data_IF_811759223046
#
_entry.id   IF_811759223046
#
_cell.length_a   1.000
_cell.length_b   1.000
_cell.length_c   1.000
_cell.angle_alpha   90.00
_cell.angle_beta   90.00
_cell.angle_gamma   90.00
#
_symmetry.space_group_name_H-M   'P 1'
#
loop_
_entity.id
_entity.type
_entity.pdbx_description
1 polymer ?
#
# COMPACT_ATOMS: atom_id res chain seq x y z
N UNK A 1 2.22 17.34 -14.02
CA UNK A 1 1.24 16.60 -13.74
C UNK A 1 1.21 15.40 -14.77
N UNK A 2 0.67 13.99 -14.01
CA UNK A 2 1.15 13.08 -14.31
C UNK A 2 0.09 13.09 -15.27
N UNK A 3 0.46 12.48 -16.85
CA UNK A 3 -1.02 12.51 -17.29
C UNK A 3 -1.42 11.30 -17.69
N UNK A 4 -2.32 11.11 -17.37
CA UNK A 4 -3.13 8.95 -16.42
C UNK A 4 -3.65 8.19 -18.07
N UNK A 5 -3.80 9.22 -19.18
CA UNK A 5 -4.55 8.43 -20.42
C UNK A 5 -3.81 7.31 -20.88
N UNK A 6 -2.29 6.86 -21.18
CA UNK A 6 -1.54 6.14 -21.60
C UNK A 6 -1.02 5.47 -20.96
N UNK A 7 -1.16 5.46 -19.33
CA UNK A 7 -0.08 5.30 -18.18
C UNK A 7 -1.02 3.72 -18.34
N UNK A 8 -0.15 2.41 -17.86
CA UNK A 8 -0.77 1.39 -17.54
C UNK A 8 -0.92 1.32 -15.92
N UNK A 9 -1.83 1.57 -14.89
CA UNK A 9 -1.77 1.54 -13.97
C UNK A 9 -2.55 0.41 -13.36
N UNK A 10 -1.42 -0.18 -12.08
CA UNK A 10 -2.02 -1.37 -11.64
C UNK A 10 -2.79 -0.82 -9.94
N UNK A 11 -3.53 -0.94 -9.55
CA UNK A 11 -4.59 -0.95 -8.23
C UNK A 11 -4.32 -2.43 -7.34
N UNK A 12 -3.95 -2.24 -6.89
CA UNK A 12 -3.75 -3.30 -5.71
C UNK A 12 -4.66 -3.05 -4.79
N UNK A 13 -5.72 -3.96 -4.38
CA UNK A 13 -6.73 -3.50 -3.47
C UNK A 13 -7.97 -3.13 -4.15
N UNK A 14 -7.64 -3.01 -5.82
CA UNK A 14 -8.85 -1.95 -6.10
C UNK A 14 -10.45 -2.60 -6.23
N UNK A 15 -10.46 -3.73 -5.87
CA UNK A 15 -11.70 -4.15 -5.83
C UNK A 15 -12.69 -4.18 -4.44
N UNK A 16 -12.08 -3.44 -3.79
CA UNK A 16 -12.80 -3.24 -2.22
C UNK A 16 -13.16 -1.83 -1.65
N UNK A 17 -13.59 -1.61 -0.78
CA UNK A 17 -14.29 -0.67 -0.58
C UNK A 17 -13.66 0.92 -0.85
N UNK A 18 -12.46 1.02 -0.76
CA UNK A 18 -11.58 2.49 -0.81
C UNK A 18 -11.33 2.60 -3.06
N UNK A 19 -10.98 1.06 -2.86
CA UNK A 19 -9.99 0.49 -3.96
C UNK A 19 -11.88 1.40 -5.13
N UNK A 20 -12.42 0.51 -5.00
CA UNK A 20 -13.72 0.85 -6.57
C UNK A 20 -13.76 2.41 -6.42
N UNK A 21 -13.61 3.27 -5.51
CA UNK A 21 -13.43 4.58 -5.71
C UNK A 21 -12.55 5.14 -5.95
N UNK A 22 -11.16 4.83 -5.60
CA UNK A 22 -10.05 5.09 -6.19
C UNK A 22 -10.15 4.87 -7.59
N UNK A 23 -10.40 3.72 -8.61
CA UNK A 23 -10.25 2.94 -9.95
C UNK A 23 -11.65 4.47 -10.30
N UNK A 24 -12.70 4.32 -10.03
CA UNK A 24 -13.14 5.52 -10.48
C UNK A 24 -12.68 6.82 -10.56
N UNK A 25 -12.34 6.97 -9.82
CA UNK A 25 -11.88 8.46 -9.71
C UNK A 25 -10.21 8.83 -10.87
N UNK A 26 -9.78 7.46 -10.71
CA UNK A 26 -8.41 7.21 -11.92
C UNK A 26 -9.34 7.57 -13.48
N UNK A 27 -10.20 7.19 -13.47
CA UNK A 27 -11.10 7.08 -14.65
C UNK A 27 -11.96 8.60 -14.68
N UNK A 28 -12.52 9.02 -14.07
CA UNK A 28 -12.87 10.45 -14.21
C UNK A 28 -11.63 11.22 -14.10
N UNK A 29 -10.02 11.04 -13.79
CA UNK A 29 -9.06 11.53 -14.32
C UNK A 29 -8.79 11.45 -15.53
N UNK A 30 -8.95 10.93 -16.27
CA UNK A 30 -8.81 10.32 -17.32
C UNK A 30 -7.82 9.13 -17.92
N UNK A 31 -7.85 8.59 -17.02
CA UNK A 31 -7.34 6.83 -17.16
C UNK A 31 -8.02 6.30 -17.91
N UNK A 32 -7.55 5.87 -19.23
CA UNK A 32 -8.01 4.51 -19.50
C UNK A 32 -8.51 2.96 -18.75
N UNK A 33 -9.62 2.87 -18.72
CA UNK A 33 -10.06 1.73 -18.08
C UNK A 33 -9.35 0.52 -18.21
N UNK A 34 -9.17 0.13 -20.22
CA UNK A 34 -8.51 -1.34 -20.46
C UNK A 34 -7.12 -0.96 -19.52
N UNK A 35 -6.70 -0.35 -19.44
CA UNK A 35 -5.27 -0.03 -18.96
C UNK A 35 -4.93 -0.12 -17.33
N UNK A 36 -6.09 -0.07 -16.71
CA UNK A 36 -6.06 -0.34 -15.12
C UNK A 36 -5.91 -1.90 -14.83
N UNK A 37 -5.42 -2.40 -14.13
CA UNK A 37 -4.93 -3.60 -13.47
C UNK A 37 -5.72 -3.51 -12.10
N UNK A 38 -6.32 -4.51 -11.97
CA UNK A 38 -7.12 -4.92 -10.57
C UNK A 38 -6.53 -6.45 -10.30
N UNK A 39 -5.29 -6.71 -9.59
CA UNK A 39 -5.21 -8.41 -9.13
C UNK A 39 -6.23 -8.40 -8.28
N UNK A 40 -6.60 -9.66 -8.18
CA UNK A 40 -7.37 -10.31 -7.02
C UNK A 40 -6.31 -11.45 -5.96
N UNK A 41 -6.51 -11.45 -4.81
CA UNK A 41 -5.21 -12.22 -3.68
C UNK A 41 -5.76 -13.41 -3.94
N UNK A 42 -7.14 -14.27 -4.67
CA UNK A 42 -6.82 -15.47 -4.64
C UNK A 42 -6.69 -16.09 -6.26
N UNK A 43 -5.61 -15.30 -7.34
CA UNK A 43 -5.01 -15.48 -8.52
C UNK A 43 -4.18 -14.27 -8.21
N UNK A 44 -3.05 -13.52 -7.67
CA UNK A 44 -1.63 -12.84 -7.02
C UNK A 44 -2.17 -12.57 -5.55
N UNK A 45 -0.99 -13.54 -4.86
CA UNK A 45 -0.87 -13.60 -3.41
C UNK A 45 0.53 -12.47 -3.24
N UNK A 46 0.25 -11.11 -2.82
CA UNK A 46 1.24 -10.50 -2.74
C UNK A 46 2.12 -10.34 -1.40
N UNK A 47 2.00 -11.72 -1.12
CA UNK A 47 3.36 -12.26 -0.08
C UNK A 47 4.44 -12.94 -0.84
N UNK A 48 3.98 -13.22 -2.01
CA UNK A 48 5.13 -13.67 -3.42
C UNK A 48 5.68 -12.80 -4.13
N UNK A 49 6.82 -13.16 -3.90
CA UNK A 49 7.87 -11.96 -4.62
C UNK A 49 7.28 -12.59 -6.25
N UNK A 50 7.24 -13.76 -6.74
CA UNK A 50 6.77 -13.81 -8.35
C UNK A 50 5.71 -13.25 -8.53
N UNK A 51 4.35 -13.17 -7.67
CA UNK A 51 3.17 -12.67 -7.48
C UNK A 51 3.64 -11.03 -7.79
N UNK A 52 4.01 -10.66 -6.85
CA UNK A 52 4.86 -9.19 -7.43
C UNK A 52 5.66 -8.64 -8.81
N UNK A 53 6.39 -9.66 -8.84
CA UNK A 53 7.01 -9.02 -10.04
C UNK A 53 6.35 -9.67 -11.09
N UNK A 54 5.17 -10.10 -11.35
CA UNK A 54 4.17 -10.63 -12.22
C UNK A 54 3.02 -9.22 -12.42
N UNK A 55 2.64 -8.72 -10.71
CA UNK A 55 1.45 -7.72 -11.35
C UNK A 55 2.13 -6.55 -11.50
N UNK A 56 3.40 -6.26 -11.27
CA UNK A 56 3.94 -4.58 -11.36
C UNK A 56 4.99 -5.17 -13.29
N UNK A 57 4.80 -6.12 -13.54
CA UNK A 57 5.12 -6.39 -14.91
C UNK A 57 4.51 -5.65 -15.99
N UNK A 58 5.73 -4.13 -16.82
CA UNK A 58 4.73 -3.33 -17.36
C UNK A 58 3.77 -2.24 -16.90
N UNK A 59 3.96 -2.10 -15.87
CA UNK A 59 3.14 -0.95 -15.18
C UNK A 59 3.99 -0.08 -15.04
N UNK A 60 2.75 1.26 -15.14
CA UNK A 60 3.83 2.96 -15.01
C UNK A 60 3.68 3.34 -13.63
N UNK A 61 2.65 2.82 -13.26
CA UNK A 61 1.81 3.53 -12.16
C UNK A 61 1.45 2.36 -10.60
N UNK A 62 1.69 1.92 -9.76
CA UNK A 62 1.14 1.37 -8.61
C UNK A 62 0.55 2.45 -7.81
N UNK A 63 -0.51 1.89 -7.55
CA UNK A 63 -1.14 2.60 -6.36
C UNK A 63 -1.59 1.34 -5.25
N UNK A 64 -0.77 1.04 -4.24
CA UNK A 64 -1.02 0.44 -3.19
C UNK A 64 -1.89 0.21 -2.27
N UNK A 65 -2.98 -0.14 -2.46
CA UNK A 65 -4.16 -0.19 -1.20
C UNK A 65 -4.78 -1.82 -0.49
N UNK A 66 -4.25 -2.65 -1.20
CA UNK A 66 -3.88 -3.96 -0.53
C UNK A 66 -3.49 -4.04 0.39
N UNK A 67 -4.18 -4.63 1.82
CA UNK A 67 -3.95 -4.86 3.22
C UNK A 67 -4.88 -6.17 3.78
N UNK A 68 -4.02 -7.02 4.28
CA UNK A 68 -4.62 -7.32 5.45
C UNK A 68 -5.18 -6.78 6.97
N UNK A 69 -6.97 -6.84 7.07
CA UNK A 69 -7.27 -5.51 7.74
C UNK A 69 -7.86 -5.96 8.82
N UNK A 70 -8.44 -5.83 9.58
CA UNK A 70 -9.70 -6.35 10.43
C UNK A 70 -9.78 -5.35 11.65
N UNK A 71 -10.98 -5.84 12.80
CA UNK A 71 -11.50 -4.90 13.37
C UNK A 71 -10.49 -5.21 14.96
N UNK A 72 -10.25 -4.71 15.53
CA UNK A 72 -9.36 -4.41 17.10
C UNK A 72 -9.69 -5.66 17.68
N UNK A 73 -10.47 -6.70 17.32
CA UNK A 73 -10.32 -8.38 17.82
C UNK A 73 -10.05 -9.42 16.62
N UNK A 74 -9.28 -9.05 15.87
CA UNK A 74 -8.02 -9.50 14.76
C UNK A 74 -6.95 -9.21 14.85
N UNK A 75 -6.75 -7.71 15.29
CA UNK A 75 -5.69 -7.19 15.58
C UNK A 75 -5.44 -7.90 17.19
N UNK A 76 -5.95 -8.28 17.92
CA UNK A 76 -5.49 -9.23 19.30
C UNK A 76 -5.16 -10.84 18.88
N UNK A 77 -6.27 -11.42 18.34
CA UNK A 77 -6.51 -12.63 17.86
C UNK A 77 -4.98 -12.77 17.09
N UNK A 78 -4.38 -12.03 16.28
CA UNK A 78 -3.68 -12.88 15.19
C UNK A 78 -2.78 -11.41 15.08
N UNK A 79 -1.96 -10.79 15.77
CA UNK A 79 -1.37 -9.42 15.44
C UNK A 79 0.40 -10.13 14.60
N UNK A 80 0.87 -11.20 14.99
CA UNK A 80 1.61 -11.46 13.90
C UNK A 80 1.57 -11.90 13.00
N UNK A 81 0.65 -12.80 12.42
CA UNK A 81 -0.22 -12.60 10.88
C UNK A 81 -0.69 -11.09 10.31
N UNK A 82 -0.94 -10.22 11.14
CA UNK A 82 -1.56 -8.85 10.63
C UNK A 82 -0.05 -8.11 10.07
N UNK A 83 0.83 -8.48 11.01
CA UNK A 83 2.54 -7.78 10.93
C UNK A 83 2.96 -8.39 9.47
N UNK A 84 3.32 -9.93 9.63
CA UNK A 84 3.63 -10.50 7.97
C UNK A 84 3.07 -10.00 7.42
N UNK A 85 1.66 -10.14 7.21
CA UNK A 85 0.86 -10.31 5.62
C UNK A 85 1.25 -8.39 5.23
N UNK A 86 1.38 -7.64 6.06
CA UNK A 86 1.45 -6.42 5.32
C UNK A 86 2.76 -6.02 4.91
N UNK A 87 3.36 -6.49 6.24
CA UNK A 87 4.81 -6.11 5.73
C UNK A 87 5.55 -6.74 4.66
N UNK A 88 5.31 -7.89 4.33
CA UNK A 88 5.51 -8.72 2.87
C UNK A 88 4.84 -8.34 1.99
N UNK A 89 3.34 -7.76 1.73
CA UNK A 89 2.99 -7.01 0.65
C UNK A 89 3.59 -6.39 -0.06
N UNK A 90 3.79 -5.12 1.20
CA UNK A 90 3.92 -3.93 0.79
C UNK A 90 5.90 -4.15 0.58
N UNK A 91 6.59 -5.15 1.21
CA UNK A 91 8.10 -4.64 0.88
C UNK A 91 8.14 -5.25 -0.46
N UNK A 92 7.72 -6.59 -0.58
CA UNK A 92 8.11 -6.87 -2.25
C UNK A 92 7.76 -6.53 -3.30
N UNK A 93 6.46 -5.76 -2.98
CA UNK A 93 5.62 -4.97 -4.43
C UNK A 93 6.33 -3.49 -4.48
N UNK A 94 6.95 -3.27 -3.59
CA UNK A 94 7.77 -1.59 -3.58
C UNK A 94 8.80 -2.18 -4.15
N UNK A 95 10.19 -3.29 -4.08
CA UNK A 95 10.75 -3.44 -4.32
C UNK A 95 10.54 -4.09 -5.99
N UNK A 96 10.10 -4.58 -5.99
CA UNK A 96 9.71 -5.21 -7.42
C UNK A 96 9.46 -4.43 -8.50
N UNK A 97 8.64 -2.97 -7.64
CA UNK A 97 8.33 -2.10 -8.25
C UNK A 97 8.97 -1.34 -9.00
N UNK A 98 10.32 -0.57 -8.03
CA UNK A 98 11.37 -0.18 -8.55
C UNK A 98 12.25 -0.90 -9.53
N UNK A 99 12.42 -2.35 -8.98
CA UNK A 99 13.31 -3.05 -10.41
C UNK A 99 12.61 -3.14 -11.46
N UNK A 100 11.10 -2.96 -11.76
CA UNK A 100 10.65 -2.94 -13.17
C UNK A 100 10.23 -1.36 -13.73
N UNK A 101 11.09 -0.53 -13.45
CA UNK A 101 11.06 0.63 -13.68
C UNK A 101 9.99 1.33 -12.95
N UNK A 102 9.01 1.10 -12.33
CA UNK A 102 7.71 1.64 -12.63
C UNK A 102 7.46 3.34 -11.97
N UNK A 103 7.17 4.35 -12.32
CA UNK A 103 7.35 5.72 -12.75
C UNK A 103 6.89 6.43 -11.12
N UNK A 104 5.74 6.14 -10.65
CA UNK A 104 5.12 6.56 -9.45
C UNK A 104 4.50 5.05 -8.99
N UNK A 105 4.98 5.39 -7.59
CA UNK A 105 4.17 4.32 -6.59
C UNK A 105 3.41 5.41 -5.59
N UNK A 106 2.37 4.69 -5.46
CA UNK A 106 1.29 5.61 -4.09
C UNK A 106 0.83 4.20 -2.81
N UNK A 107 1.26 4.37 -2.41
CA UNK A 107 0.92 3.86 -0.68
C UNK A 107 -0.07 4.10 0.62
N UNK A 108 -0.89 3.48 0.00
CA UNK A 108 -1.51 4.57 1.31
C UNK A 108 -0.97 4.25 2.51
N UNK A 109 -0.63 5.09 3.84
CA UNK A 109 -0.71 4.60 5.16
C UNK A 109 -1.84 4.58 6.42
N UNK A 110 -1.86 4.86 7.24
CA UNK A 110 -3.05 4.46 8.38
C UNK A 110 -2.55 5.37 9.54
N UNK A 111 -3.65 5.66 9.95
CA UNK A 111 -3.60 6.49 11.09
C UNK A 111 -3.20 5.49 12.31
N UNK A 112 -2.69 4.06 12.44
CA UNK A 112 -2.45 3.14 13.79
C UNK A 112 -1.03 3.58 13.82
N UNK A 113 -0.46 3.93 12.14
CA UNK A 113 1.32 4.07 12.58
C UNK A 113 1.64 5.33 13.57
N UNK A 114 0.75 6.28 13.96
CA UNK A 114 0.85 7.35 14.48
C UNK A 114 1.12 6.50 16.40
N UNK A 115 2.06 7.72 17.08
CA UNK A 115 1.91 7.26 18.18
C UNK A 115 1.03 7.16 18.89
N UNK A 116 1.13 6.66 19.91
CA UNK A 116 -0.64 6.34 21.28
C UNK A 116 -0.91 7.93 21.29
N UNK A 117 -0.26 8.81 22.24
CA UNK A 117 -0.77 10.15 22.24
C UNK A 117 -0.53 11.19 21.78
N UNK A 118 -0.54 10.83 20.42
CA UNK A 118 -0.75 12.08 19.24
C UNK A 118 -0.93 12.96 19.47
N UNK A 119 -0.59 14.30 19.39
CA UNK A 119 -1.89 15.42 19.76
C UNK A 119 -2.87 15.52 18.30
N UNK A 120 -4.17 15.84 18.64
CA UNK A 120 -5.20 15.89 17.88
C UNK A 120 -5.14 17.16 17.18
N UNK A 121 -5.53 17.88 15.97
CA UNK A 121 -4.96 17.15 14.68
C UNK A 121 -3.94 16.41 14.25
N UNK A 122 -3.74 15.38 14.31
CA UNK A 122 -2.53 14.65 13.60
C UNK A 122 -1.96 15.29 12.42
N UNK A 123 -0.25 15.47 13.06
CA UNK A 123 0.66 16.10 11.87
C UNK A 123 1.49 14.51 11.46
N UNK A 124 1.93 15.26 10.20
CA UNK A 124 3.17 13.96 9.68
C UNK A 124 4.22 13.82 10.27
N UNK A 125 4.99 14.86 10.56
CA UNK A 125 6.13 15.35 11.51
C UNK A 125 5.90 14.21 12.80
N UNK A 126 4.63 13.90 13.77
CA UNK A 126 4.33 13.32 14.63
C UNK A 126 4.38 11.74 14.13
N UNK A 127 4.54 11.28 13.12
CA UNK A 127 4.66 10.29 12.71
C UNK A 127 5.66 9.34 13.52
N UNK A 128 7.23 9.98 14.07
CA UNK A 128 7.82 9.23 14.25
C UNK A 128 8.37 9.42 15.88
N UNK A 129 7.39 10.46 16.44
CA UNK A 129 7.73 10.65 18.09
C UNK A 129 7.27 9.91 19.12
N UNK A 130 7.16 8.34 18.61
CA UNK A 130 6.98 7.46 19.60
C UNK A 130 6.16 5.97 19.35
N UNK A 131 6.08 5.25 19.82
CA UNK A 131 5.07 3.71 19.28
C UNK A 131 3.30 3.71 19.23
N UNK A 132 3.23 3.13 18.63
CA UNK A 132 1.74 3.11 18.33
C UNK A 132 1.11 2.62 19.14
N UNK A 133 -0.20 2.32 19.94
CA UNK A 133 -0.97 1.93 20.16
C UNK A 133 -0.77 0.34 19.88
N UNK A 134 -0.77 0.07 21.38
CA UNK A 134 0.17 -1.19 21.70
C UNK A 134 -0.90 -2.89 20.73
N UNK A 135 -2.69 -2.44 21.05
CA UNK A 135 -2.73 -3.23 19.82
C UNK A 135 -3.08 -3.57 17.95
N UNK A 136 -2.47 -2.11 17.81
CA UNK A 136 -2.75 -2.24 16.47
C UNK A 136 -1.15 -1.41 15.95
N UNK A 137 -0.71 -1.62 16.57
CA UNK A 137 1.20 -1.54 16.81
C UNK A 137 1.74 -2.56 15.90
N UNK A 138 1.62 -3.73 15.63
CA UNK A 138 2.04 -4.81 14.48
C UNK A 138 1.68 -4.02 13.39
N UNK A 139 0.67 -4.06 13.20
CA UNK A 139 -0.19 -3.33 11.61
C UNK A 139 0.41 -1.54 11.50
N UNK A 140 0.19 -1.45 12.36
CA UNK A 140 0.69 0.20 12.20
C UNK A 140 2.38 0.38 12.22
N UNK A 141 3.31 -0.36 12.31
CA UNK A 141 4.57 -0.60 12.53
C UNK A 141 4.89 -1.17 10.67
N UNK A 142 4.18 -2.19 10.35
CA UNK A 142 4.47 -2.77 9.08
C UNK A 142 4.40 -1.61 8.27
N UNK A 143 2.74 -1.18 8.12
CA UNK A 143 2.70 0.07 7.54
C UNK A 143 3.67 1.31 7.69
N UNK A 144 4.08 1.84 8.60
CA UNK A 144 5.33 2.47 8.52
C UNK A 144 6.70 2.27 8.01
N UNK A 145 7.43 0.96 8.16
CA UNK A 145 8.23 0.35 7.52
C UNK A 145 8.00 1.05 6.23
N UNK A 146 7.13 0.68 6.07
CA UNK A 146 6.66 0.75 4.10
C UNK A 146 7.30 2.28 3.84
N UNK A 147 6.81 3.26 4.34
CA UNK A 147 7.30 4.86 4.30
C UNK A 147 8.89 5.00 4.00
N UNK A 148 9.58 3.98 5.01
CA UNK A 148 11.03 3.94 5.55
C UNK A 148 11.38 3.77 3.87
N UNK A 149 10.92 2.69 3.42
CA UNK A 149 11.39 2.07 2.22
C UNK A 149 11.63 2.81 0.95
N UNK A 150 9.54 3.17 0.57
CA UNK A 150 9.55 4.07 -0.07
C UNK A 150 10.84 5.26 -0.15
N UNK A 151 10.80 5.73 0.66
CA UNK A 151 11.96 7.47 0.89
C UNK A 151 13.37 7.07 0.24
N UNK A 152 13.51 5.59 1.14
CA UNK A 152 14.99 4.88 0.77
C UNK A 152 15.01 4.72 -0.92
N UNK A 153 13.46 4.52 -1.96
CA UNK A 153 13.86 4.05 -2.98
C UNK A 153 13.58 5.66 -4.02
N UNK A 154 12.99 6.49 -3.10
CA UNK A 154 13.30 7.63 -4.03
C UNK A 154 14.18 9.08 -3.62
N UNK A 155 15.36 8.02 -2.83
CA UNK A 155 16.59 8.74 -2.36
C UNK A 155 17.79 8.24 -3.83
N UNK A 156 17.63 6.95 -3.75
CA UNK A 156 18.67 5.71 -4.32
C UNK A 156 18.45 6.27 -6.04
#
# INVERSE_FOLDING_TARGET
MLELKDKRILVTGGAGFLGKQVVNQLIEAGANPDKITIPRSRDCDLRRLESCQQAVSGQDVVVHLAAHVGGIGLNREKPAELFYDNLMMGTQLIHTAYEAGVEKFVCVGTICAYPKFTPVPFKEEDLWNGYPEETNAPYGVAKKALLVQLESYRLQ
#
